data_IF_454318685922
#
_entry.id   IF_454318685922
#
_cell.length_a   1.000
_cell.length_b   1.000
_cell.length_c   1.000
_cell.angle_alpha   90.00
_cell.angle_beta   90.00
_cell.angle_gamma   90.00
#
_symmetry.space_group_name_H-M   'P 1'
#
loop_
_entity.id
_entity.type
_entity.pdbx_description
1 polymer ?
#
# COMPACT_ATOMS: atom_id res chain seq x y z
N UNK A 1 39.06 -4.70 -43.10
CA UNK A 1 39.46 -5.65 -42.20
C UNK A 1 39.39 -5.82 -40.81
N UNK A 2 40.96 -4.36 -40.19
CA UNK A 2 40.75 -4.07 -38.48
C UNK A 2 39.17 -3.88 -38.25
N UNK A 3 38.41 -2.80 -38.65
CA UNK A 3 37.38 -2.27 -38.26
C UNK A 3 36.18 -3.45 -37.77
N UNK A 4 35.82 -4.53 -38.68
CA UNK A 4 34.83 -5.83 -38.39
C UNK A 4 35.24 -6.67 -37.27
N UNK A 5 36.57 -6.45 -37.07
CA UNK A 5 37.00 -7.25 -35.75
C UNK A 5 36.25 -6.26 -34.59
N UNK A 6 36.66 -5.09 -34.83
CA UNK A 6 36.31 -4.39 -33.78
C UNK A 6 34.68 -4.59 -32.79
N UNK A 7 34.40 -4.21 -33.91
CA UNK A 7 32.38 -4.15 -33.85
C UNK A 7 31.93 -5.68 -33.34
N UNK A 8 32.69 -6.61 -33.92
CA UNK A 8 32.61 -8.55 -33.08
C UNK A 8 32.89 -8.10 -31.52
N UNK A 9 34.00 -7.71 -31.53
CA UNK A 9 34.23 -7.80 -29.90
C UNK A 9 33.34 -7.03 -29.17
N UNK A 10 32.90 -5.55 -29.42
CA UNK A 10 32.09 -5.18 -28.92
C UNK A 10 30.79 -5.53 -28.78
N UNK A 11 30.07 -5.95 -29.63
CA UNK A 11 28.81 -7.02 -29.77
C UNK A 11 29.35 -8.38 -28.55
N UNK A 12 30.12 -9.18 -28.54
CA UNK A 12 30.17 -9.91 -27.38
C UNK A 12 30.15 -9.63 -25.99
N UNK A 13 30.83 -8.17 -25.52
CA UNK A 13 30.76 -7.29 -24.57
C UNK A 13 29.36 -6.79 -24.54
N UNK A 14 28.79 -6.26 -25.20
CA UNK A 14 26.86 -5.97 -25.17
C UNK A 14 26.23 -6.92 -24.68
N UNK A 15 26.12 -8.31 -25.10
CA UNK A 15 25.55 -9.76 -24.74
C UNK A 15 25.23 -10.05 -23.30
N UNK A 16 25.80 -9.86 -22.24
CA UNK A 16 25.55 -9.99 -20.83
C UNK A 16 24.00 -9.79 -20.69
N UNK A 17 23.32 -10.19 -20.64
CA UNK A 17 21.84 -9.60 -19.77
C UNK A 17 22.10 -8.93 -18.79
N UNK A 18 21.70 -7.57 -18.52
CA UNK A 18 21.39 -6.17 -17.89
C UNK A 18 20.80 -6.73 -16.41
N UNK A 19 20.17 -8.41 -16.29
CA UNK A 19 19.55 -8.61 -15.04
C UNK A 19 19.87 -10.17 -14.95
N UNK A 20 20.32 -10.61 -14.08
CA UNK A 20 20.74 -12.48 -13.95
C UNK A 20 18.81 -13.25 -13.97
N UNK A 21 18.27 -13.94 -14.83
CA UNK A 21 17.27 -14.45 -15.26
C UNK A 21 17.34 -15.37 -13.32
N UNK A 22 15.98 -15.13 -12.72
CA UNK A 22 16.26 -16.02 -11.36
C UNK A 22 15.69 -17.27 -11.82
N UNK A 23 16.49 -18.60 -11.06
CA UNK A 23 16.42 -19.86 -11.19
C UNK A 23 15.61 -20.61 -10.22
N UNK A 24 14.86 -19.80 -9.40
CA UNK A 24 14.26 -20.55 -8.24
C UNK A 24 13.23 -19.41 -7.46
N UNK A 25 12.10 -19.89 -7.04
CA UNK A 25 11.38 -18.76 -6.79
C UNK A 25 11.75 -17.98 -5.66
N UNK A 26 12.55 -18.70 -4.53
CA UNK A 26 13.43 -17.48 -3.42
C UNK A 26 14.30 -16.32 -4.42
N UNK A 27 14.83 -17.05 -5.67
CA UNK A 27 15.75 -15.35 -5.94
C UNK A 27 14.70 -14.69 -6.52
N UNK A 28 13.10 -14.85 -6.72
CA UNK A 28 12.35 -14.02 -7.06
C UNK A 28 11.19 -13.13 -6.21
N UNK A 29 11.31 -13.98 -4.91
CA UNK A 29 10.47 -13.44 -3.76
C UNK A 29 11.84 -13.06 -2.90
N UNK A 30 12.02 -11.89 -2.78
CA UNK A 30 13.38 -11.24 -1.57
C UNK A 30 12.52 -11.50 0.08
N UNK A 31 11.42 -12.35 0.00
CA UNK A 31 11.25 -12.51 1.88
C UNK A 31 11.76 -13.60 2.05
N UNK A 32 13.04 -13.91 3.15
CA UNK A 32 13.24 -15.02 3.56
C UNK A 32 12.80 -15.79 4.49
N UNK A 33 12.43 -14.69 5.87
CA UNK A 33 10.95 -15.80 6.99
C UNK A 33 10.04 -14.27 7.23
N UNK A 34 9.41 -14.99 8.24
CA UNK A 34 8.04 -13.92 8.67
C UNK A 34 7.86 -14.14 9.95
N UNK A 35 7.88 -13.12 10.82
CA UNK A 35 8.18 -13.65 12.02
C UNK A 35 6.42 -13.36 12.70
N UNK A 36 5.85 -13.95 13.92
CA UNK A 36 4.98 -13.59 14.20
C UNK A 36 4.20 -12.75 14.06
N UNK A 37 5.22 -11.24 14.81
CA UNK A 37 5.15 -10.46 14.73
C UNK A 37 4.66 -9.21 13.60
N UNK A 38 4.40 -10.52 12.50
CA UNK A 38 4.41 -9.32 10.98
C UNK A 38 5.49 -8.78 10.69
N UNK A 39 6.89 -8.54 11.16
CA UNK A 39 8.45 -8.81 11.06
C UNK A 39 8.85 -9.21 9.51
N UNK A 40 9.12 -9.02 8.61
CA UNK A 40 9.54 -9.88 7.42
C UNK A 40 11.25 -9.30 7.29
N UNK A 41 11.91 -10.50 7.09
CA UNK A 41 13.64 -10.73 6.84
C UNK A 41 13.30 -10.52 5.27
N UNK A 42 13.80 -9.39 4.87
CA UNK A 42 13.89 -9.21 3.17
C UNK A 42 14.79 -9.61 3.14
N UNK A 43 16.11 -9.58 3.21
CA UNK A 43 17.40 -10.11 2.95
C UNK A 43 17.93 -9.78 4.30
N UNK A 44 19.42 -10.12 4.68
CA UNK A 44 20.29 -10.79 5.32
C UNK A 44 20.50 -9.32 6.08
N UNK A 45 20.00 -9.67 7.53
CA UNK A 45 20.48 -8.32 8.49
C UNK A 45 18.98 -7.14 7.95
N UNK A 46 18.25 -7.10 6.89
CA UNK A 46 17.21 -6.20 6.61
C UNK A 46 15.79 -7.10 6.83
N UNK A 47 15.31 -6.20 7.98
CA UNK A 47 13.81 -6.24 8.26
C UNK A 47 13.08 -5.18 7.68
N UNK A 48 11.76 -5.58 7.43
CA UNK A 48 10.64 -4.88 6.81
C UNK A 48 9.42 -5.21 7.66
N UNK A 49 8.53 -4.31 8.19
CA UNK A 49 7.13 -4.35 8.51
C UNK A 49 6.27 -3.52 7.74
N UNK A 50 5.01 -4.22 7.61
CA UNK A 50 4.06 -3.03 6.70
C UNK A 50 2.80 -2.82 7.77
N UNK A 51 2.28 -1.73 7.32
CA UNK A 51 1.50 -0.80 8.33
C UNK A 51 0.34 -0.78 7.50
N UNK A 52 -0.89 -1.07 7.57
CA UNK A 52 -1.93 -0.30 7.11
C UNK A 52 -2.38 1.12 7.80
N UNK A 53 -2.76 2.04 6.82
CA UNK A 53 -3.09 3.40 7.35
C UNK A 53 -4.65 3.97 7.00
N UNK A 54 -4.72 4.70 7.50
CA UNK A 54 -6.37 5.55 7.14
C UNK A 54 -5.62 6.99 6.41
N UNK A 55 -6.77 7.25 5.46
CA UNK A 55 -6.84 9.23 5.12
C UNK A 55 -7.06 9.80 6.51
N UNK A 56 -6.80 11.02 6.24
CA UNK A 56 -7.10 12.00 7.28
C UNK A 56 -7.69 12.55 5.74
N UNK A 57 -8.93 13.29 6.20
CA UNK A 57 -9.96 14.29 5.37
C UNK A 57 -9.43 15.48 5.44
N UNK A 58 -8.17 15.72 4.16
CA UNK A 58 -7.14 17.22 4.01
C UNK A 58 -8.14 18.29 3.87
N UNK A 59 -9.27 17.60 2.57
CA UNK A 59 -9.96 18.78 1.53
C UNK A 59 -10.97 19.59 2.64
N UNK A 60 -11.80 19.09 3.33
CA UNK A 60 -13.03 19.32 4.37
C UNK A 60 -12.10 20.32 5.41
N UNK A 61 -10.75 20.36 5.71
CA UNK A 61 -10.25 20.76 7.05
C UNK A 61 -10.23 22.16 6.81
N UNK A 62 -10.48 22.96 7.92
CA UNK A 62 -10.06 24.66 7.91
C UNK A 62 -8.56 24.85 7.67
N UNK A 63 -8.58 25.93 7.00
CA UNK A 63 -6.79 26.68 6.40
C UNK A 63 -5.65 26.07 7.57
N UNK A 64 -6.51 26.56 8.80
CA UNK A 64 -5.37 26.16 9.97
C UNK A 64 -5.23 24.93 10.15
N UNK A 65 -6.29 24.26 10.43
CA UNK A 65 -6.22 22.42 10.30
C UNK A 65 -5.30 21.61 9.44
N UNK A 66 -5.65 22.51 7.94
CA UNK A 66 -5.12 21.83 6.95
C UNK A 66 -3.04 22.01 7.23
N UNK A 67 -2.67 23.45 7.40
CA UNK A 67 -1.05 23.86 8.32
C UNK A 67 -1.20 22.68 9.24
N UNK A 68 -1.86 22.41 9.88
CA UNK A 68 -1.26 21.64 11.23
C UNK A 68 -1.30 20.09 10.82
N UNK A 69 -2.11 19.70 9.88
CA UNK A 69 -1.71 18.30 9.57
C UNK A 69 -0.55 18.06 8.71
N UNK A 70 -0.11 19.45 7.53
CA UNK A 70 1.38 19.36 6.83
C UNK A 70 2.55 19.16 7.94
N UNK A 71 2.53 20.19 8.99
CA UNK A 71 3.28 20.17 10.07
C UNK A 71 3.50 18.93 10.56
N UNK A 72 2.26 17.88 11.34
CA UNK A 72 2.31 16.82 11.49
C UNK A 72 3.26 15.77 10.95
N UNK A 73 2.67 16.01 9.19
CA UNK A 73 3.49 15.06 8.51
C UNK A 73 4.78 15.08 8.33
N UNK A 74 5.02 16.57 7.95
CA UNK A 74 6.57 16.89 8.02
C UNK A 74 7.48 16.27 9.30
N UNK A 75 6.51 16.63 10.87
CA UNK A 75 7.29 15.96 11.79
C UNK A 75 7.27 14.30 11.77
N UNK A 76 6.55 13.46 11.18
CA UNK A 76 6.52 12.37 11.28
C UNK A 76 7.64 11.67 10.23
N UNK A 77 8.01 12.14 9.30
CA UNK A 77 8.63 12.05 8.08
C UNK A 77 9.71 12.50 8.87
N UNK A 78 10.13 13.68 8.94
CA UNK A 78 11.65 13.63 9.81
C UNK A 78 12.08 12.90 10.80
N UNK A 79 10.89 12.26 11.77
CA UNK A 79 11.07 11.42 12.97
C UNK A 79 11.54 10.10 11.82
N UNK A 80 11.78 9.68 11.15
CA UNK A 80 11.83 8.44 10.31
C UNK A 80 12.73 8.31 9.92
N UNK A 81 14.69 7.64 10.72
CA UNK A 81 15.63 7.19 11.00
C UNK A 81 15.64 6.19 10.27
N UNK A 82 15.14 5.81 9.09
CA UNK A 82 14.78 4.13 8.15
C UNK A 82 14.52 4.41 6.76
N UNK A 83 14.46 3.58 5.97
CA UNK A 83 14.24 3.35 4.88
C UNK A 83 12.16 3.11 4.53
N UNK A 84 11.79 3.54 4.55
CA UNK A 84 10.64 3.98 3.83
C UNK A 84 9.95 4.05 2.64
N UNK A 85 8.27 3.12 2.25
CA UNK A 85 7.96 2.62 1.29
C UNK A 85 6.29 3.35 1.56
N UNK A 86 5.82 4.35 0.71
CA UNK A 86 4.46 4.55 1.23
C UNK A 86 3.88 3.82 -0.10
N UNK A 87 2.82 2.92 -0.31
CA UNK A 87 2.03 2.28 -1.46
C UNK A 87 0.65 2.43 -1.42
N UNK A 88 0.03 2.82 -2.26
CA UNK A 88 -0.90 3.39 -2.39
C UNK A 88 -1.67 1.96 -3.09
N UNK A 89 -2.89 1.15 -2.62
CA UNK A 89 -2.94 0.39 -3.97
C UNK A 89 -4.76 0.56 -4.20
N UNK A 90 -5.35 0.55 -5.36
CA UNK A 90 -6.39 0.66 -6.08
C UNK A 90 -7.53 -0.91 -6.06
N UNK A 91 -8.11 -0.72 -4.89
CA UNK A 91 -8.72 -2.40 -5.89
C UNK A 91 -9.89 -1.64 -5.95
N UNK A 92 -10.78 -3.14 -7.16
CA UNK A 92 -12.13 -2.44 -7.72
C UNK A 92 -12.80 -2.79 -6.27
N UNK A 93 -14.09 -2.05 -5.85
CA UNK A 93 -14.71 -2.64 -4.64
C UNK A 93 -15.47 -3.98 -4.90
N UNK A 94 -15.87 -4.67 -4.01
CA UNK A 94 -17.01 -5.68 -4.17
C UNK A 94 -18.54 -4.90 -4.51
N UNK A 95 -18.85 -4.96 -5.35
CA UNK A 95 -20.18 -4.01 -6.20
C UNK A 95 -21.24 -4.58 -5.34
N UNK A 96 -21.31 -5.93 -5.32
CA UNK A 96 -22.06 -7.28 -4.76
C UNK A 96 -22.50 -6.69 -2.92
N UNK A 97 -21.43 -6.62 -2.53
CA UNK A 97 -21.16 -6.84 -0.99
C UNK A 97 -22.06 -5.15 -0.75
N UNK A 98 -21.58 -4.01 -1.41
CA UNK A 98 -22.32 -2.76 -1.43
C UNK A 98 -23.53 -2.85 -1.96
N UNK A 99 -24.93 -3.48 -3.02
CA UNK A 99 -25.67 -3.59 -3.12
C UNK A 99 -26.30 -4.31 -1.94
N UNK A 100 -25.40 -5.10 -1.14
CA UNK A 100 -26.44 -5.72 -0.28
C UNK A 100 -26.62 -4.97 1.39
N UNK A 101 -25.31 -3.78 1.32
CA UNK A 101 -25.47 -2.65 2.39
C UNK A 101 -26.79 -1.76 2.08
N UNK A 102 -26.69 -0.77 0.80
CA UNK A 102 -27.80 -0.08 0.47
C UNK A 102 -28.92 -0.08 -0.19
N UNK A 103 -29.26 -1.14 -1.11
CA UNK A 103 -30.54 -1.24 -0.80
C UNK A 103 -31.34 -2.54 0.56
N UNK A 104 -32.79 -1.88 0.11
CA UNK A 104 -33.38 -1.96 0.66
C UNK A 104 -34.35 -3.08 0.71
N UNK A 105 -34.10 -4.10 1.43
CA UNK A 105 -34.87 -5.57 0.97
C UNK A 105 -36.55 -5.32 1.17
N UNK A 106 -37.26 -5.71 0.30
CA UNK A 106 -38.75 -5.54 0.14
C UNK A 106 -39.47 -6.52 1.70
N UNK A 107 -40.65 -5.66 2.01
CA UNK A 107 -41.29 -5.77 3.23
C UNK A 107 -42.90 -6.17 2.71
N UNK A 108 -43.53 -6.44 4.01
CA UNK A 108 -44.95 -7.04 3.70
C UNK A 108 -45.66 -5.83 4.45
N UNK A 109 -45.21 -4.60 4.24
CA UNK A 109 -46.13 -3.36 4.43
C UNK A 109 -46.89 -2.13 3.57
N UNK A 110 -46.88 -2.73 2.65
CA UNK A 110 -47.49 -2.10 1.07
C UNK A 110 -46.56 -1.04 0.88
N UNK A 111 -45.26 -0.48 1.39
CA UNK A 111 -44.59 0.32 0.91
C UNK A 111 -43.42 -0.13 0.03
N UNK A 112 -43.32 -0.93 -0.65
CA UNK A 112 -42.32 -1.82 -1.56
C UNK A 112 -42.14 -0.78 -2.53
N UNK A 113 -43.34 -0.14 -3.17
CA UNK A 113 -43.47 0.42 -4.17
C UNK A 113 -42.62 1.89 -4.14
N UNK A 114 -42.50 2.23 -2.81
CA UNK A 114 -40.89 3.17 -2.69
C UNK A 114 -39.49 2.98 -2.54
N UNK A 115 -39.86 1.63 -2.13
CA UNK A 115 -38.04 1.14 -2.15
C UNK A 115 -37.65 0.42 -2.95
N UNK A 116 -38.53 0.45 -4.52
CA UNK A 116 -37.89 0.15 -5.85
C UNK A 116 -37.90 1.20 -6.38
N UNK A 117 -38.05 2.65 -5.77
CA UNK A 117 -37.88 3.65 -6.86
C UNK A 117 -36.71 3.75 -5.98
N UNK A 118 -36.75 3.77 -4.70
CA UNK A 118 -35.12 4.06 -4.13
C UNK A 118 -34.15 2.91 -5.07
N UNK A 119 -34.50 2.16 -4.27
CA UNK A 119 -33.37 0.98 -5.38
C UNK A 119 -33.07 1.36 -6.56
N UNK A 120 -33.87 1.96 -7.45
CA UNK A 120 -33.61 2.15 -9.46
C UNK A 120 -32.78 3.37 -9.09
N UNK A 121 -33.10 4.30 -8.10
CA UNK A 121 -32.25 5.40 -8.29
C UNK A 121 -30.66 5.44 -7.46
N UNK A 122 -30.50 4.50 -6.54
CA UNK A 122 -29.46 3.96 -6.18
C UNK A 122 -28.60 3.10 -7.11
N UNK A 123 -29.38 2.35 -8.15
CA UNK A 123 -28.32 1.03 -8.54
C UNK A 123 -27.92 2.52 -9.87
N UNK A 124 -29.07 3.30 -10.25
CA UNK A 124 -28.77 3.97 -11.43
C UNK A 124 -27.37 4.74 -11.21
N UNK A 125 -27.28 5.05 -9.87
CA UNK A 125 -25.88 6.09 -9.20
C UNK A 125 -24.89 4.88 -8.96
N UNK A 126 -25.17 3.29 -8.39
CA UNK A 126 -24.17 3.05 -8.22
C UNK A 126 -23.49 2.74 -9.74
N UNK A 127 -23.98 2.62 -10.69
CA UNK A 127 -23.66 2.46 -12.17
C UNK A 127 -22.81 3.58 -13.24
N UNK A 128 -23.53 5.31 -12.82
CA UNK A 128 -22.83 6.02 -13.04
C UNK A 128 -21.70 6.10 -12.46
N UNK A 129 -21.43 5.60 -10.84
CA UNK A 129 -20.30 6.03 -10.30
C UNK A 129 -18.96 5.71 -10.11
N UNK A 130 -18.10 6.28 -10.98
CA UNK A 130 -16.93 5.95 -10.85
C UNK A 130 -16.11 5.62 -9.62
N UNK A 131 -17.03 4.86 -8.59
CA UNK A 131 -16.75 5.05 -6.91
C UNK A 131 -16.52 3.45 -6.69
N UNK A 132 -16.32 2.51 -7.65
CA UNK A 132 -15.72 1.18 -7.61
C UNK A 132 -14.61 0.70 -7.11
N UNK A 133 -13.67 2.47 -6.48
CA UNK A 133 -12.34 2.11 -6.50
C UNK A 133 -12.33 2.42 -5.17
N UNK A 134 -11.56 1.30 -4.18
CA UNK A 134 -11.32 1.65 -2.90
C UNK A 134 -9.26 1.76 -3.14
N UNK A 135 -8.82 2.90 -1.98
CA UNK A 135 -7.63 2.83 -1.76
C UNK A 135 -7.40 2.34 -0.73
N UNK A 136 -6.52 1.32 -0.50
CA UNK A 136 -5.59 0.80 0.55
C UNK A 136 -4.23 1.70 0.46
N UNK A 137 -3.80 1.77 1.91
CA UNK A 137 -2.71 2.44 1.84
C UNK A 137 -1.77 2.21 2.91
N UNK A 138 -0.90 1.67 2.19
CA UNK A 138 0.35 1.15 3.30
C UNK A 138 2.01 1.65 3.25
N UNK A 139 2.61 1.97 4.48
CA UNK A 139 3.68 2.54 5.09
C UNK A 139 4.37 0.79 5.45
N UNK A 140 5.88 1.02 5.08
CA UNK A 140 6.44 -0.36 4.39
C UNK A 140 7.98 0.30 5.30
N UNK A 141 8.60 0.34 6.60
CA UNK A 141 9.11 0.65 7.12
C UNK A 141 10.65 -0.74 6.92
N UNK A 142 11.70 -0.25 6.31
CA UNK A 142 12.75 -1.57 6.26
C UNK A 142 14.03 -0.49 7.18
N UNK A 143 14.73 -1.33 8.12
CA UNK A 143 15.90 -1.20 8.98
C UNK A 143 16.88 -2.14 8.32
N UNK A 144 18.15 -1.82 9.28
CA UNK A 144 19.24 -2.63 8.64
C UNK A 144 19.96 -2.90 9.79
N UNK A 145 19.85 -4.24 10.86
CA UNK A 145 20.13 -4.30 12.22
C UNK A 145 20.93 -6.06 12.41
N UNK A 146 21.74 -6.39 12.88
CA UNK A 146 22.60 -7.41 13.11
C UNK A 146 21.94 -8.77 13.56
N UNK A 147 20.70 -8.43 14.50
CA UNK A 147 19.91 -10.08 14.97
C UNK A 147 18.86 -9.19 14.58
N UNK A 148 17.25 -10.16 14.80
CA UNK A 148 16.44 -9.75 15.11
C UNK A 148 15.71 -8.71 16.06
N UNK A 149 16.36 -9.39 17.33
CA UNK A 149 15.66 -9.18 18.21
C UNK A 149 16.29 -7.37 18.62
N UNK A 150 17.59 -7.42 18.10
CA UNK A 150 17.40 -5.38 17.51
C UNK A 150 16.75 -4.92 16.49
N UNK A 151 16.20 -5.45 15.69
CA UNK A 151 15.10 -5.04 14.81
C UNK A 151 13.62 -4.72 15.48
N UNK A 152 13.32 -5.69 16.02
CA UNK A 152 12.47 -5.98 17.05
C UNK A 152 11.78 -4.68 17.73
N UNK A 153 12.46 -3.99 18.57
CA UNK A 153 12.75 -2.74 19.27
C UNK A 153 11.83 -1.75 18.40
N UNK A 154 13.00 -1.34 17.38
CA UNK A 154 12.82 0.04 16.47
C UNK A 154 11.46 0.20 15.77
N UNK A 155 10.98 -1.23 15.34
CA UNK A 155 10.03 -1.13 14.33
C UNK A 155 8.23 -1.56 14.86
N UNK A 156 8.68 -2.04 16.34
CA UNK A 156 7.56 -1.29 17.25
C UNK A 156 7.72 -0.15 17.84
N UNK A 157 8.70 0.36 18.14
CA UNK A 157 8.62 2.08 18.60
C UNK A 157 8.25 2.92 17.85
N UNK A 158 8.07 2.31 16.15
CA UNK A 158 7.69 3.38 15.23
C UNK A 158 6.56 3.37 15.44
N UNK A 159 6.05 2.69 15.54
CA UNK A 159 4.60 2.73 15.99
C UNK A 159 3.74 3.46 17.30
N UNK A 160 4.65 3.21 18.47
CA UNK A 160 4.16 4.03 19.32
C UNK A 160 4.07 5.49 19.16
N UNK A 161 4.86 5.69 18.62
CA UNK A 161 5.23 7.32 18.38
C UNK A 161 4.04 8.08 17.52
N UNK A 162 3.83 7.17 16.36
CA UNK A 162 2.84 7.58 15.39
C UNK A 162 1.44 7.27 16.12
N UNK A 163 0.86 7.54 17.22
CA UNK A 163 0.10 7.10 18.59
C UNK A 163 -0.22 8.38 18.86
N UNK A 164 1.23 8.56 19.76
CA UNK A 164 1.02 9.89 20.71
C UNK A 164 1.01 11.07 20.38
N UNK A 165 0.95 11.23 19.07
CA UNK A 165 0.36 12.66 18.32
C UNK A 165 -1.24 13.06 18.44
N UNK A 166 -1.88 13.08 19.59
CA UNK A 166 -3.37 13.05 20.06
C UNK A 166 -3.12 14.59 20.06
#
# INVERSE_FOLDING_TARGET
>A
RRQRQMCIRDRKKASEPLYKTPKSIQETIEIMAVAENGIFEVSKNKYSKCYRFQDINYTTATEDEQIGIFERYCKFLNSLDCNYKITINNKNKNMDELRDKVLIAEKNDGFNNYRSIYNDIIEEKIIEGRQGIEQERYLTITIERKNFEEAKAPVSYTHLRAHETK
#
